data_IF_736248483202
#
_entry.id   IF_736248483202
#
_cell.length_a   1.000
_cell.length_b   1.000
_cell.length_c   1.000
_cell.angle_alpha   90.00
_cell.angle_beta   90.00
_cell.angle_gamma   90.00
#
_symmetry.space_group_name_H-M   'P 1'
#
loop_
_entity.id
_entity.type
_entity.pdbx_description
1 polymer ?
#
# COMPACT_ATOMS: atom_id res chain seq x y z
N UNK A 1 2.75 -13.86 11.42
CA UNK A 1 3.59 -13.05 11.74
C UNK A 1 2.28 -11.81 11.88
N UNK A 2 2.99 -10.79 12.74
CA UNK A 2 1.68 -9.98 12.84
C UNK A 2 1.92 -8.17 12.31
N UNK A 3 1.12 -7.67 11.83
CA UNK A 3 1.56 -6.56 11.52
C UNK A 3 1.25 -5.33 12.61
N UNK A 4 2.44 -4.72 12.73
CA UNK A 4 3.07 -3.59 13.94
C UNK A 4 2.89 -1.81 13.21
N UNK A 5 2.11 -1.92 12.04
CA UNK A 5 2.06 -0.54 11.67
C UNK A 5 0.96 -0.31 10.89
N UNK A 6 0.24 0.89 10.95
CA UNK A 6 -1.13 1.69 10.17
C UNK A 6 -2.35 0.57 10.64
N UNK A 7 -2.60 0.49 11.93
CA UNK A 7 -3.33 -0.66 12.83
C UNK A 7 -4.60 0.01 13.12
N UNK A 8 -4.49 1.48 12.40
CA UNK A 8 -5.99 2.09 12.53
C UNK A 8 -6.52 2.42 10.96
N UNK A 9 -5.45 2.25 10.11
CA UNK A 9 -6.42 2.34 8.61
C UNK A 9 -7.76 2.05 8.37
N UNK A 10 -8.00 2.73 7.31
CA UNK A 10 -9.40 2.03 6.67
C UNK A 10 -9.38 1.20 6.13
N UNK A 11 -9.75 -0.12 6.58
CA UNK A 11 -9.52 -1.14 5.15
C UNK A 11 -10.75 -1.89 4.28
N UNK A 12 -11.42 -0.79 4.07
CA UNK A 12 -12.34 -0.67 3.40
C UNK A 12 -12.04 0.42 2.29
N UNK A 13 -11.06 0.96 2.31
CA UNK A 13 -10.48 2.37 1.53
C UNK A 13 -8.93 1.68 1.21
N UNK A 14 -8.61 1.07 1.89
CA UNK A 14 -6.98 0.58 1.85
C UNK A 14 -7.04 -0.90 1.63
N UNK A 15 -7.97 -1.76 1.81
CA UNK A 15 -7.57 -2.98 1.64
C UNK A 15 -7.37 -4.04 2.92
N UNK A 16 -7.40 -5.14 3.03
CA UNK A 16 -6.98 -6.10 3.94
C UNK A 16 -5.77 -6.78 3.46
N UNK A 17 -4.98 -7.27 4.78
CA UNK A 17 -4.10 -7.71 4.55
C UNK A 17 -4.17 -8.86 4.24
N UNK A 18 -3.58 -9.88 3.24
CA UNK A 18 -4.29 -11.34 3.32
C UNK A 18 -2.78 -12.33 3.13
N UNK A 19 -1.36 -11.69 2.92
CA UNK A 19 -0.93 -12.29 3.28
C UNK A 19 0.56 -11.23 4.04
N UNK A 20 1.28 -12.28 4.70
CA UNK A 20 2.24 -10.89 5.33
C UNK A 20 3.77 -11.83 6.01
N UNK A 21 4.54 -12.13 5.58
CA UNK A 21 5.67 -12.58 5.88
C UNK A 21 7.03 -11.67 5.63
N UNK A 22 8.09 -11.85 6.65
CA UNK A 22 9.11 -10.68 6.78
C UNK A 22 9.81 -10.47 5.14
N UNK A 23 9.58 -9.14 5.18
CA UNK A 23 9.68 -8.25 3.85
C UNK A 23 8.80 -8.19 3.00
N UNK A 24 8.06 -9.00 2.87
CA UNK A 24 6.90 -8.92 1.93
C UNK A 24 5.17 -9.21 2.77
N UNK A 25 3.93 -8.44 1.76
CA UNK A 25 2.87 -8.34 2.17
C UNK A 25 2.12 -8.40 0.87
N UNK A 26 0.76 -9.11 0.83
CA UNK A 26 -0.51 -8.95 0.13
C UNK A 26 -1.18 -8.05 1.18
N UNK A 27 -2.02 -6.93 0.28
CA UNK A 27 -2.81 -6.83 0.07
C UNK A 27 -4.31 -6.83 -0.62
N UNK A 28 -5.42 -6.98 -0.28
CA UNK A 28 -6.71 -7.41 -1.15
C UNK A 28 -7.68 -6.20 -1.02
N UNK A 29 -7.63 -5.61 -1.89
CA UNK A 29 -8.93 -4.09 -1.55
C UNK A 29 -10.16 -5.03 -3.32
N UNK A 30 -11.52 -4.94 -2.08
CA UNK A 30 -12.60 -4.74 -3.11
C UNK A 30 -13.17 -3.50 -3.31
N UNK A 31 -12.85 -3.17 -4.75
CA UNK A 31 -13.29 -1.42 -5.12
C UNK A 31 -14.77 -1.17 -5.01
N UNK A 32 -15.13 -0.07 -4.40
CA UNK A 32 -16.46 0.33 -4.14
C UNK A 32 -16.89 1.64 -4.73
N UNK A 33 -18.19 2.10 -4.41
CA UNK A 33 -18.21 3.04 -4.99
C UNK A 33 -18.22 4.61 -4.45
N UNK A 34 -17.83 4.52 -3.25
CA UNK A 34 -17.23 5.48 -2.68
C UNK A 34 -15.40 5.95 -3.15
N UNK A 35 -14.95 5.26 -4.19
CA UNK A 35 -13.78 5.06 -4.82
C UNK A 35 -14.11 5.99 -6.19
N UNK A 36 -15.42 6.03 -6.71
CA UNK A 36 -15.80 6.24 -8.09
C UNK A 36 -15.37 7.51 -8.08
N UNK A 37 -14.50 7.98 -9.45
CA UNK A 37 -13.98 9.30 -10.21
C UNK A 37 -14.79 10.10 -10.13
N UNK A 38 -16.32 9.41 -11.44
CA UNK A 38 -16.92 9.74 -12.34
C UNK A 38 -18.19 8.38 -12.09
N UNK A 39 -19.55 9.26 -13.03
CA UNK A 39 -20.43 8.51 -13.17
C UNK A 39 -20.78 6.85 -14.00
N UNK A 40 -19.19 6.90 -14.88
CA UNK A 40 -18.96 5.30 -15.26
C UNK A 40 -18.28 4.90 -14.62
N UNK A 41 -17.98 4.95 -13.08
CA UNK A 41 -17.65 3.72 -12.48
C UNK A 41 -15.96 3.94 -12.28
N UNK A 42 -15.50 4.39 -12.58
CA UNK A 42 -13.78 4.78 -12.93
C UNK A 42 -13.56 4.92 -11.35
N UNK A 43 -12.70 4.15 -10.93
CA UNK A 43 -12.16 4.05 -9.74
C UNK A 43 -10.92 5.35 -9.84
N UNK A 44 -10.68 6.42 -8.67
CA UNK A 44 -10.20 7.02 -8.44
C UNK A 44 -9.10 6.13 -8.45
N UNK A 45 -7.76 6.68 -8.93
CA UNK A 45 -6.30 6.33 -9.03
C UNK A 45 -5.81 6.38 -7.65
N UNK A 46 -5.55 7.32 -6.63
CA UNK A 46 -5.99 7.62 -5.47
C UNK A 46 -5.81 6.79 -4.54
N UNK A 47 -7.21 5.83 -4.70
CA UNK A 47 -7.22 4.24 -3.88
C UNK A 47 -6.54 3.49 -4.57
N UNK A 48 -5.85 3.21 -5.34
CA UNK A 48 -5.01 2.13 -6.15
C UNK A 48 -3.56 2.29 -5.57
N UNK A 49 -3.21 3.74 -5.48
CA UNK A 49 -2.14 4.21 -4.72
C UNK A 49 -2.18 3.73 -3.43
N UNK A 50 -3.56 4.15 -2.63
CA UNK A 50 -3.56 3.94 -1.19
C UNK A 50 -3.24 2.63 -0.46
N UNK A 51 -4.03 1.84 -1.11
CA UNK A 51 -3.93 0.01 -1.49
C UNK A 51 -2.17 -0.43 -1.92
N UNK A 52 -1.40 0.17 -2.86
CA UNK A 52 -0.12 0.03 -2.72
C UNK A 52 0.85 0.38 -1.77
N UNK A 53 0.36 1.24 -1.09
CA UNK A 53 1.33 2.80 -0.26
C UNK A 53 1.20 1.54 1.17
N UNK A 54 -0.01 0.88 1.51
CA UNK A 54 -0.32 0.33 2.75
C UNK A 54 0.25 -0.94 2.49
N UNK A 55 0.55 -1.72 1.55
CA UNK A 55 1.11 -2.82 0.94
C UNK A 55 3.04 -2.79 1.65
N UNK A 56 3.11 -1.70 1.08
CA UNK A 56 4.49 -1.04 0.64
C UNK A 56 4.91 -1.49 2.83
N UNK A 57 4.24 -0.27 3.05
CA UNK A 57 4.27 -0.05 4.96
C UNK A 57 4.32 -1.57 5.39
N UNK A 58 3.30 -2.24 5.29
CA UNK A 58 2.86 -3.75 5.77
C UNK A 58 4.31 -4.73 5.79
N UNK A 59 4.96 -4.56 4.58
CA UNK A 59 6.15 -5.22 4.06
C UNK A 59 7.43 -4.96 4.58
N UNK A 60 7.42 -3.26 4.79
CA UNK A 60 8.52 -3.22 6.31
C UNK A 60 8.02 -3.71 7.59
N UNK A 61 7.39 -3.51 8.09
CA UNK A 61 6.34 -3.72 9.19
C UNK A 61 7.32 -3.38 10.44
N UNK A 62 7.54 -2.04 10.46
CA UNK A 62 7.77 -1.55 11.73
C UNK A 62 7.07 -0.47 11.99
N UNK A 63 6.86 -0.09 13.53
CA UNK A 63 5.72 0.71 14.09
C UNK A 63 6.06 2.37 13.43
N UNK A 64 7.18 2.51 13.10
CA UNK A 64 7.65 4.12 12.60
C UNK A 64 7.59 4.13 11.58
N UNK A 65 7.38 3.26 10.22
CA UNK A 65 7.44 3.49 8.83
C UNK A 65 6.83 4.31 8.20
N UNK A 66 7.90 5.63 7.84
CA UNK A 66 6.86 6.24 6.39
C UNK A 66 7.50 6.26 5.37
N UNK A 67 6.70 6.69 4.37
CA UNK A 67 6.52 7.07 3.35
C UNK A 67 7.28 8.07 2.72
N UNK A 68 8.52 7.80 2.11
CA UNK A 68 9.33 9.40 1.88
C UNK A 68 8.83 9.74 0.04
N UNK A 69 8.88 8.51 -0.51
CA UNK A 69 8.88 8.96 -1.72
C UNK A 69 8.01 7.62 -2.94
N UNK A 70 7.45 7.94 -4.05
CA UNK A 70 7.18 6.97 -4.86
C UNK A 70 7.52 6.96 -6.27
N UNK A 71 7.61 6.00 -6.83
CA UNK A 71 8.07 6.14 -8.54
C UNK A 71 6.68 5.47 -8.96
N UNK A 72 5.71 5.59 -9.40
CA UNK A 72 4.27 4.99 -9.75
C UNK A 72 4.20 4.84 -10.82
N UNK A 73 3.61 3.66 -11.89
CA UNK A 73 2.92 3.80 -13.25
C UNK A 73 1.66 3.32 -12.84
N UNK A 74 0.44 4.03 -13.75
CA UNK A 74 -1.24 3.52 -13.37
C UNK A 74 -1.23 2.66 -14.94
N UNK A 75 -1.29 1.66 -14.67
CA UNK A 75 -1.13 1.15 -16.30
C UNK A 75 -2.14 0.85 -16.75
N UNK A 76 -3.23 0.44 -16.35
CA UNK A 76 -4.67 0.14 -16.77
C UNK A 76 -5.67 0.80 -16.02
N UNK A 77 -7.10 0.91 -16.16
CA UNK A 77 -7.64 1.85 -15.40
C UNK A 77 -8.84 0.60 -14.55
N UNK A 78 -9.21 1.06 -13.54
CA UNK A 78 -10.27 0.39 -12.57
C UNK A 78 -11.49 0.44 -12.46
N UNK A 79 -12.03 -0.20 -12.47
CA UNK A 79 -13.98 -0.37 -12.33
C UNK A 79 -14.39 -0.45 -10.96
N UNK A 80 -15.07 0.21 -10.41
CA UNK A 80 -15.81 -0.04 -9.15
C UNK A 80 -16.59 -1.60 -8.97
N UNK A 81 -16.22 -2.08 -8.63
CA UNK A 81 -16.41 -4.06 -8.07
C UNK A 81 -15.40 -4.68 -8.05
N UNK A 82 -14.34 -4.07 -8.68
CA UNK A 82 -13.55 -5.23 -9.51
C UNK A 82 -12.59 -4.85 -7.51
N UNK A 83 -11.74 -6.27 -7.99
CA UNK A 83 -11.06 -7.01 -6.80
C UNK A 83 -9.77 -6.80 -7.42
N UNK A 84 -8.69 -6.07 -6.50
CA UNK A 84 -7.24 -5.77 -6.73
C UNK A 84 -6.27 -6.76 -5.63
N UNK A 85 -5.21 -7.03 -6.15
CA UNK A 85 -4.36 -7.37 -5.38
C UNK A 85 -3.21 -6.94 -5.03
N UNK A 86 -2.41 -6.50 -4.40
CA UNK A 86 -1.02 -5.71 -4.34
C UNK A 86 0.08 -6.80 -3.37
N UNK A 87 0.72 -6.77 -4.24
CA UNK A 87 1.97 -7.10 -3.41
C UNK A 87 3.39 -6.24 -3.35
N UNK A 88 4.03 -6.13 -1.96
CA UNK A 88 4.87 -5.43 -1.69
C UNK A 88 6.30 -6.45 -1.40
N UNK A 89 7.05 -6.15 -1.63
CA UNK A 89 8.27 -6.99 -1.20
C UNK A 89 9.66 -5.98 -1.13
N UNK A 90 10.30 -6.11 0.20
CA UNK A 90 11.29 -5.11 0.44
C UNK A 90 12.52 -5.89 -0.25
N UNK A 91 13.09 -4.70 -1.15
CA UNK A 91 13.99 -5.45 -2.13
C UNK A 91 15.72 -5.00 -1.77
N UNK A 92 15.10 -3.97 -0.83
CA UNK A 92 16.49 -3.27 -0.16
C UNK A 92 16.66 -2.72 0.71
N UNK A 93 17.86 -2.84 1.72
CA UNK A 93 17.74 -2.23 2.96
C UNK A 93 18.60 -1.66 3.10
N UNK A 94 18.94 -0.31 3.23
CA UNK A 94 20.25 0.60 3.30
C UNK A 94 20.12 1.76 4.58
N UNK A 95 20.47 1.20 5.74
CA UNK A 95 20.44 2.91 7.11
C UNK A 95 18.73 2.32 7.42
N UNK A 96 17.95 3.30 7.23
CA UNK A 96 16.72 3.76 7.49
C UNK A 96 16.30 3.20 6.58
N UNK A 97 16.51 3.40 4.93
CA UNK A 97 15.36 3.29 3.92
C UNK A 97 15.94 2.02 3.45
N UNK A 98 14.28 2.14 2.64
CA UNK A 98 13.59 0.40 2.41
C UNK A 98 13.34 0.86 1.05
N UNK A 99 13.35 0.34 -0.35
CA UNK A 99 12.93 0.38 -1.65
C UNK A 99 12.24 -0.85 -1.23
N UNK A 100 11.26 -0.51 -1.92
CA UNK A 100 9.59 -1.67 -1.80
C UNK A 100 9.45 -1.52 -3.16
N UNK A 101 9.26 -2.07 -4.13
CA UNK A 101 8.77 -2.84 -4.94
C UNK A 101 7.03 -3.03 -4.85
N UNK A 102 6.22 -2.53 -6.11
CA UNK A 102 4.70 -2.65 -5.36
C UNK A 102 3.99 -3.08 -6.86
N UNK A 103 3.57 -4.39 -6.84
CA UNK A 103 2.61 -4.23 -8.19
C UNK A 103 1.10 -4.83 -7.76
N UNK A 104 0.15 -4.20 -8.29
CA UNK A 104 -1.41 -3.93 -7.99
C UNK A 104 -1.78 -4.89 -9.41
N UNK A 105 -2.76 -5.44 -9.01
CA UNK A 105 -2.96 -6.77 -10.20
C UNK A 105 -4.60 -6.90 -10.17
N UNK A 106 -5.54 -7.11 -10.93
CA UNK A 106 -6.73 -7.57 -11.47
C UNK A 106 -6.93 -8.79 -11.77
N UNK A 107 -6.72 -9.72 -11.09
CA UNK A 107 -6.38 -11.53 -11.47
C UNK A 107 -5.24 -11.58 -11.96
N UNK A 108 -4.92 -11.52 -13.58
CA UNK A 108 -3.32 -11.85 -13.77
C UNK A 108 -2.84 -10.14 -14.66
N UNK A 109 -3.88 -9.18 -14.24
CA UNK A 109 -3.41 -8.42 -14.92
C UNK A 109 -2.82 -7.09 -14.37
N UNK A 110 -1.38 -6.81 -14.57
CA UNK A 110 -0.98 -5.46 -13.62
C UNK A 110 -1.52 -4.14 -13.96
N UNK A 111 -2.22 -3.87 -13.18
CA UNK A 111 -3.03 -2.34 -13.43
C UNK A 111 -2.04 -1.15 -12.82
N UNK A 112 -1.42 -1.53 -11.74
CA UNK A 112 -0.54 -0.60 -11.46
C UNK A 112 0.83 -1.13 -10.99
N UNK A 113 1.98 -0.33 -11.07
CA UNK A 113 3.23 -1.03 -10.62
C UNK A 113 3.82 0.25 -10.27
N UNK A 114 4.66 0.26 -9.05
CA UNK A 114 6.15 1.70 -8.58
C UNK A 114 6.60 0.71 -7.65
N UNK A 115 7.55 1.77 -7.02
CA UNK A 115 8.76 1.67 -5.82
C UNK A 115 9.13 2.70 -4.84
N UNK A 116 8.47 1.90 -4.22
CA UNK A 116 8.19 3.05 -2.57
C UNK A 116 9.52 3.05 -1.81
N UNK A 117 9.95 4.34 -1.99
CA UNK A 117 10.58 5.20 -0.85
C UNK A 117 10.22 5.12 0.53
N UNK A 118 10.59 3.55 1.54
CA UNK A 118 10.06 4.10 3.12
C UNK A 118 11.71 4.23 3.84
N UNK A 119 11.32 4.66 5.15
CA UNK A 119 12.26 5.33 6.03
C UNK A 119 11.96 4.75 7.41
N UNK A 120 12.35 4.25 8.03
CA UNK A 120 12.36 3.37 9.40
C UNK A 120 12.93 4.46 10.06
N UNK A 121 11.91 5.13 11.16
CA UNK A 121 12.16 6.19 12.20
C UNK A 121 12.75 5.77 13.32
N UNK A 122 13.27 6.57 14.26
CA UNK A 122 13.56 5.61 15.47
C UNK A 122 12.19 6.04 16.42
N UNK A 123 11.17 7.15 16.41
CA UNK A 123 10.03 7.13 17.20
C UNK A 123 9.00 7.85 15.85
N UNK A 124 8.09 8.29 16.41
CA UNK A 124 6.75 8.29 15.85
C UNK A 124 7.38 9.53 14.78
N UNK A 125 6.76 10.36 13.64
CA UNK A 125 7.01 11.15 12.98
C UNK A 125 6.29 12.33 13.53
N UNK A 126 5.57 11.94 14.05
CA UNK A 126 5.04 13.50 14.84
C UNK A 126 5.34 13.81 16.34
N UNK A 127 6.00 12.76 16.84
CA UNK A 127 6.75 12.96 17.84
C UNK A 127 6.02 12.54 19.22
N UNK A 128 6.29 12.16 20.01
CA UNK A 128 5.42 11.47 21.10
C UNK A 128 4.54 12.35 21.29
N UNK A 129 2.77 11.31 21.74
CA UNK A 129 1.34 12.00 21.52
C UNK A 129 2.10 12.72 23.35
N UNK A 130 1.30 13.87 23.40
CA UNK A 130 1.02 14.26 24.44
C UNK A 130 0.07 13.92 25.35
N UNK A 131 0.03 13.19 26.23
CA UNK A 131 -1.27 13.18 26.72
C UNK A 131 -1.99 13.46 27.59
#
# INVERSE_FOLDING_TARGET
>A
MNCTTHLAINTDLCGTVTALEEGRCVVTLTTTSDMAADAQQLVHGGFVFGMADYAAMCAVNDPYVVLGAAETSFLKPVRVGEILTAEAVVEEVKGKKRMVPVTVRRGVEEVFKGTFTCFVLESHVLGESKA
#
